data_IF_060558805539
#
_entry.id   IF_060558805539
#
_cell.length_a   1.000
_cell.length_b   1.000
_cell.length_c   1.000
_cell.angle_alpha   90.00
_cell.angle_beta   90.00
_cell.angle_gamma   90.00
#
_symmetry.space_group_name_H-M   'P 1'
#
loop_
_entity.id
_entity.type
_entity.pdbx_description
1 polymer ?
#
# COMPACT_ATOMS: atom_id res chain seq x y z
N UNK A 1 16.19 -4.97 -0.26
CA UNK A 1 15.16 -6.06 -1.28
C UNK A 1 13.79 -5.27 -1.01
N UNK A 2 13.13 -4.62 -1.94
CA UNK A 2 11.80 -4.28 -1.58
C UNK A 2 10.77 -5.15 -1.33
N UNK A 3 10.63 -6.66 -2.54
CA UNK A 3 10.04 -7.50 -2.60
C UNK A 3 9.75 -8.30 -1.05
N UNK A 4 11.33 -8.44 -0.71
CA UNK A 4 11.61 -9.09 0.69
C UNK A 4 10.52 -8.54 1.99
N UNK A 5 10.91 -6.79 1.80
CA UNK A 5 10.24 -6.35 3.03
C UNK A 5 8.78 -6.48 2.94
N UNK A 6 8.14 -6.45 1.45
CA UNK A 6 6.72 -6.61 1.07
C UNK A 6 6.39 -7.70 1.65
N UNK A 7 7.43 -8.83 1.33
CA UNK A 7 6.21 -10.40 1.76
C UNK A 7 6.66 -10.23 3.27
N UNK A 8 7.36 -9.60 3.91
CA UNK A 8 7.54 -9.72 5.17
C UNK A 8 6.32 -9.15 5.86
N UNK A 9 5.84 -8.29 5.55
CA UNK A 9 4.20 -7.50 5.61
C UNK A 9 3.59 -8.37 5.45
N UNK A 10 3.61 -9.13 4.26
CA UNK A 10 2.67 -9.56 4.49
C UNK A 10 2.04 -10.83 4.94
N UNK A 11 3.51 -11.27 5.50
CA UNK A 11 3.11 -12.38 6.25
C UNK A 11 3.45 -12.29 7.87
N UNK A 12 2.71 -10.88 8.36
CA UNK A 12 2.51 -10.64 9.86
C UNK A 12 3.82 -10.49 10.19
N UNK A 13 4.54 -10.14 9.90
CA UNK A 13 5.90 -9.75 10.44
C UNK A 13 7.58 -10.43 10.48
N UNK A 14 6.66 -11.68 9.73
CA UNK A 14 8.12 -13.01 9.30
C UNK A 14 8.53 -12.90 8.03
N UNK A 15 10.03 -12.44 7.51
CA UNK A 15 10.80 -12.68 6.77
C UNK A 15 10.41 -13.89 5.64
N UNK A 16 10.89 -13.91 4.41
CA UNK A 16 10.99 -15.03 3.61
C UNK A 16 11.90 -15.85 3.98
N UNK A 17 12.92 -15.79 5.11
CA UNK A 17 13.50 -16.96 5.32
C UNK A 17 13.14 -17.67 6.91
N UNK A 18 11.62 -17.02 7.34
CA UNK A 18 11.31 -17.45 8.58
C UNK A 18 11.51 -16.50 9.98
N UNK A 19 12.31 -15.28 9.60
CA UNK A 19 12.61 -15.19 10.72
C UNK A 19 11.49 -13.76 11.55
N UNK A 20 11.03 -13.71 12.35
CA UNK A 20 10.12 -12.93 12.79
C UNK A 20 11.50 -11.68 13.59
N UNK A 21 10.84 -10.40 12.29
CA UNK A 21 11.55 -9.12 12.63
C UNK A 21 10.74 -8.08 13.29
N UNK A 22 9.30 -8.35 13.20
CA UNK A 22 8.41 -7.73 13.68
C UNK A 22 7.64 -8.02 13.97
N UNK A 23 6.70 -8.16 15.82
CA UNK A 23 5.52 -8.65 16.43
C UNK A 23 3.98 -8.29 15.38
N UNK A 24 3.26 -9.19 15.23
CA UNK A 24 2.19 -9.60 14.94
C UNK A 24 1.17 -7.87 15.22
N UNK A 25 1.21 -7.69 16.48
CA UNK A 25 0.78 -6.46 17.18
C UNK A 25 1.23 -5.25 17.04
N UNK A 26 2.78 -4.92 16.73
CA UNK A 26 3.50 -3.90 16.43
C UNK A 26 3.43 -3.48 14.96
N UNK A 27 2.94 -4.48 14.06
CA UNK A 27 3.16 -4.20 12.73
C UNK A 27 1.04 -4.01 12.26
N UNK A 28 0.11 -4.66 13.20
CA UNK A 28 -0.91 -3.68 13.05
C UNK A 28 -1.40 -2.25 13.64
N UNK A 29 -0.49 -2.23 14.59
CA UNK A 29 0.01 -0.61 15.06
C UNK A 29 -0.09 0.33 13.98
N UNK A 30 1.00 -0.32 12.93
CA UNK A 30 1.43 0.51 11.58
C UNK A 30 0.25 1.06 10.88
N UNK A 31 -0.57 -0.24 10.36
CA UNK A 31 -1.78 0.10 9.63
C UNK A 31 -3.21 0.66 10.39
N UNK A 32 -3.03 1.21 11.45
CA UNK A 32 -3.95 1.86 11.84
C UNK A 32 -4.41 3.51 11.43
N UNK A 33 -5.36 3.65 10.90
CA UNK A 33 -5.64 4.64 10.48
C UNK A 33 -5.22 6.09 11.42
N UNK A 34 -4.81 6.86 11.38
CA UNK A 34 -4.69 8.27 11.85
C UNK A 34 -5.75 9.01 11.73
N UNK A 35 -6.02 10.03 12.84
CA UNK A 35 -7.31 11.04 13.38
C UNK A 35 -7.25 11.87 12.13
N UNK A 36 -6.06 12.62 11.77
CA UNK A 36 -5.94 13.32 10.81
C UNK A 36 -6.06 12.76 9.11
N UNK A 37 -5.76 11.68 9.14
CA UNK A 37 -5.68 10.68 7.81
C UNK A 37 -5.92 9.58 8.11
N UNK A 38 -7.03 8.92 7.38
CA UNK A 38 -7.48 8.20 7.72
C UNK A 38 -7.02 7.09 6.65
N UNK A 39 -6.65 7.56 5.55
CA UNK A 39 -5.72 7.15 4.43
C UNK A 39 -4.42 6.96 4.88
N UNK A 40 -4.47 6.95 5.92
CA UNK A 40 -2.40 7.04 5.97
C UNK A 40 -1.98 6.29 7.60
N UNK A 41 -1.70 5.58 7.82
CA UNK A 41 -1.08 5.24 9.11
C UNK A 41 0.39 5.42 9.76
N UNK A 42 0.97 4.51 9.90
CA UNK A 42 2.73 5.20 10.39
C UNK A 42 3.35 4.54 9.03
N UNK A 43 3.75 5.62 8.52
CA UNK A 43 4.44 5.64 6.86
C UNK A 43 3.97 4.22 6.18
N UNK A 44 2.77 4.05 6.42
CA UNK A 44 2.02 3.61 5.17
C UNK A 44 0.62 4.07 4.69
N UNK A 45 0.43 3.92 3.64
CA UNK A 45 -0.74 4.22 3.01
C UNK A 45 -1.91 3.39 2.80
N UNK A 46 -3.36 3.62 3.25
CA UNK A 46 -4.24 2.52 3.43
C UNK A 46 -5.47 2.66 2.59
N UNK A 47 -5.64 1.37 1.81
CA UNK A 47 -7.26 1.66 1.24
C UNK A 47 -8.18 1.55 1.19
N UNK A 48 -8.49 1.22 2.55
CA UNK A 48 -9.72 1.20 3.74
C UNK A 48 -10.85 2.28 3.83
N UNK A 49 -10.23 3.12 3.54
CA UNK A 49 -10.74 4.94 3.94
C UNK A 49 -11.26 5.58 2.85
N UNK A 50 -12.70 6.60 3.58
CA UNK A 50 -14.02 7.00 3.46
C UNK A 50 -13.14 8.59 2.43
N UNK A 51 -11.86 8.85 2.98
CA UNK A 51 -11.40 9.83 1.85
C UNK A 51 -10.04 9.88 2.27
N UNK A 52 -9.57 10.89 1.67
CA UNK A 52 -8.11 10.95 1.18
C UNK A 52 -7.30 12.74 1.02
N UNK A 53 -6.64 12.68 2.64
CA UNK A 53 -5.89 13.91 2.21
C UNK A 53 -4.61 13.99 2.20
N UNK A 54 -3.74 14.45 1.34
CA UNK A 54 -2.39 14.42 0.59
C UNK A 54 -1.83 15.73 1.01
N UNK A 55 -0.63 15.60 1.65
CA UNK A 55 0.55 16.96 1.45
C UNK A 55 -0.02 17.54 0.25
N UNK A 56 -0.49 19.07 0.59
CA UNK A 56 -0.80 20.01 -0.65
C UNK A 56 -1.55 20.21 -1.01
N UNK A 57 -2.56 19.17 -0.93
CA UNK A 57 -4.04 18.58 -1.98
C UNK A 57 -5.17 19.07 -0.91
N UNK A 58 -6.38 19.27 -1.48
CA UNK A 58 -6.94 19.25 -0.83
C UNK A 58 -8.09 17.66 0.02
N UNK A 59 -8.99 17.74 0.55
CA UNK A 59 -9.40 16.57 0.97
C UNK A 59 -10.40 15.97 -0.44
N UNK A 60 -9.57 14.52 -0.40
CA UNK A 60 -10.52 13.93 -1.52
C UNK A 60 -11.59 13.05 -1.60
N UNK A 61 -12.78 13.03 -1.36
CA UNK A 61 -13.75 11.45 -0.97
C UNK A 61 -13.28 10.65 -1.96
N UNK A 62 -13.40 8.94 -1.49
CA UNK A 62 -13.69 7.80 -1.80
C UNK A 62 -11.92 7.47 -1.36
N UNK A 63 -11.51 5.92 -1.17
CA UNK A 63 -10.10 5.49 -1.20
C UNK A 63 -9.23 6.19 -1.74
N UNK A 64 -8.24 5.95 -1.36
CA UNK A 64 -6.38 6.12 -2.14
C UNK A 64 -6.81 5.72 -3.53
N UNK A 65 -6.57 4.18 -4.04
CA UNK A 65 -6.87 3.76 -4.99
C UNK A 65 -7.92 3.00 -5.15
N UNK A 66 -9.44 3.73 -6.36
CA UNK A 66 -10.52 3.04 -6.41
C UNK A 66 -10.61 1.21 -6.82
N UNK A 67 -9.62 1.63 -7.98
CA UNK A 67 -9.57 0.06 -8.74
C UNK A 67 -8.41 -0.49 -7.73
N UNK A 68 -7.96 -0.91 -6.62
CA UNK A 68 -7.22 -1.29 -5.73
C UNK A 68 -7.98 -2.43 -4.67
N UNK A 69 -7.94 -3.06 -4.35
CA UNK A 69 -8.83 -3.85 -2.93
C UNK A 69 -8.79 -3.16 -1.86
N UNK A 70 -10.01 -2.88 -0.88
CA UNK A 70 -9.90 -2.53 0.21
C UNK A 70 -8.68 -2.61 0.82
N UNK A 71 -8.27 -3.57 1.31
CA UNK A 71 -6.91 -3.89 2.61
C UNK A 71 -5.99 -3.69 1.69
N UNK A 72 -5.51 -2.96 0.96
CA UNK A 72 -4.25 -2.74 0.15
C UNK A 72 -3.39 -1.52 1.32
N UNK A 73 -2.49 -1.72 1.06
CA UNK A 73 -1.75 -0.82 1.97
C UNK A 73 -0.60 -0.71 1.18
N UNK A 74 0.57 0.58 1.02
CA UNK A 74 1.29 1.21 0.37
C UNK A 74 2.38 1.72 0.94
N UNK A 75 3.33 1.38 0.56
CA UNK A 75 4.61 2.20 0.53
C UNK A 75 4.46 3.13 -0.75
N UNK A 76 4.79 4.10 -0.67
CA UNK A 76 4.26 5.56 -2.09
C UNK A 76 5.64 6.41 -1.28
N UNK A 77 6.53 6.20 -2.63
CA UNK A 77 7.38 6.79 -2.73
C UNK A 77 8.17 7.62 -3.63
N UNK A 78 9.10 8.63 -3.82
CA UNK A 78 9.37 9.61 -5.02
C UNK A 78 9.54 9.29 -5.54
N UNK A 79 9.21 9.21 -7.34
CA UNK A 79 9.25 9.06 -8.31
C UNK A 79 8.73 7.93 -8.91
N UNK A 80 7.21 7.51 -8.37
CA UNK A 80 6.21 6.90 -7.95
C UNK A 80 6.68 5.21 -8.38
N UNK A 81 7.81 5.15 -6.85
CA UNK A 81 8.17 4.14 -6.45
C UNK A 81 7.19 3.34 -5.41
N UNK A 82 6.58 2.41 -5.80
CA UNK A 82 5.77 1.50 -4.74
C UNK A 82 6.08 0.36 -4.54
N UNK A 83 5.75 -0.10 -2.95
CA UNK A 83 5.49 -1.06 -2.64
C UNK A 83 4.21 -1.43 -2.53
N UNK A 84 3.31 -2.03 -3.02
CA UNK A 84 1.85 -2.52 -2.55
C UNK A 84 1.64 -4.00 -1.93
N UNK A 85 1.05 -4.05 -0.97
CA UNK A 85 0.71 -5.30 -0.15
C UNK A 85 -0.57 -5.41 0.01
N UNK A 86 -1.12 -6.80 -0.46
CA UNK A 86 -2.70 -6.84 -0.99
C UNK A 86 -2.98 -8.34 -0.02
N UNK A 87 -3.30 -8.30 1.40
CA UNK A 87 -3.11 -9.74 2.19
C UNK A 87 -4.82 -10.20 1.52
N UNK A 88 -5.70 -9.65 0.74
CA UNK A 88 -6.61 -10.81 0.62
C UNK A 88 -6.56 -11.77 -0.93
N UNK A 89 -5.18 -11.19 -1.54
CA UNK A 89 -4.74 -11.37 -2.79
C UNK A 89 -3.66 -12.22 -2.61
N UNK A 90 -2.90 -12.15 -1.85
CA UNK A 90 -1.85 -12.99 -1.08
C UNK A 90 -0.70 -12.23 -2.25
N UNK A 91 -0.68 -11.20 -2.33
CA UNK A 91 -0.11 -10.17 -3.51
C UNK A 91 1.01 -9.26 -2.50
N UNK A 92 2.20 -8.98 -3.79
CA UNK A 92 3.20 -7.92 -3.50
C UNK A 92 3.55 -7.73 -4.68
N UNK A 93 3.40 -6.29 -5.03
CA UNK A 93 3.86 -5.46 -6.63
C UNK A 93 4.61 -4.54 -6.11
N UNK A 94 5.88 -4.13 -6.61
CA UNK A 94 7.01 -3.52 -6.62
C UNK A 94 7.05 -2.89 -7.62
N UNK A 95 6.92 -1.72 -7.81
CA UNK A 95 7.43 -0.97 -8.39
C UNK A 95 8.91 0.10 -8.42
N UNK A 96 10.04 0.18 -9.50
CA UNK A 96 10.99 1.07 -9.14
C UNK A 96 11.24 1.53 -10.66
N UNK A 97 12.15 2.56 -10.46
CA UNK A 97 12.66 2.54 -11.80
C UNK A 97 12.00 4.69 -11.94
N UNK A 98 12.04 5.29 -12.81
CA UNK A 98 11.66 6.47 -13.16
C UNK A 98 10.36 6.78 -12.92
N UNK A 99 10.00 8.18 -12.94
CA UNK A 99 8.76 8.24 -12.94
C UNK A 99 7.73 8.38 -14.17
N UNK A 100 6.17 7.75 -13.61
CA UNK A 100 5.47 7.17 -14.59
C UNK A 100 5.34 8.42 -15.62
N UNK A 101 5.06 8.97 -16.90
CA UNK A 101 4.48 9.15 -17.52
C UNK A 101 3.00 10.15 -17.02
N UNK A 102 2.65 9.29 -16.76
CA UNK A 102 0.54 9.36 -16.00
C UNK A 102 0.26 9.78 -14.74
N UNK A 103 -0.48 10.62 -14.09
CA UNK A 103 -0.56 11.20 -13.65
C UNK A 103 -1.81 10.33 -12.66
N UNK A 104 -2.03 9.51 -12.59
CA UNK A 104 -3.22 8.18 -12.31
C UNK A 104 -2.99 6.90 -12.88
N UNK A 105 -1.33 6.96 -12.16
CA UNK A 105 -0.64 5.89 -12.72
C UNK A 105 -0.52 4.57 -12.01
N UNK A 106 -1.35 4.55 -10.18
CA UNK A 106 -1.83 3.91 -9.41
C UNK A 106 -3.20 3.29 -9.84
N UNK A 107 -4.33 4.53 -10.26
CA UNK A 107 -5.39 3.74 -10.83
C UNK A 107 -5.34 2.57 -11.69
N UNK A 108 -4.65 3.53 -13.22
CA UNK A 108 -4.80 3.01 -14.41
C UNK A 108 -3.76 1.18 -13.89
N UNK A 109 -3.08 1.39 -12.79
CA UNK A 109 -2.23 -0.04 -12.64
C UNK A 109 -3.17 -0.92 -11.79
N UNK A 110 -3.76 -0.36 -11.24
CA UNK A 110 -4.85 -1.66 -10.25
C UNK A 110 -5.88 -2.38 -11.76
N UNK A 111 -6.19 -1.02 -12.26
CA UNK A 111 -7.29 -1.42 -12.94
C UNK A 111 -7.20 -2.42 -14.44
N UNK A 112 -5.64 -2.40 -14.46
CA UNK A 112 -4.85 -3.81 -15.69
C UNK A 112 -4.47 -4.81 -14.88
N UNK A 113 -4.32 -4.72 -13.51
CA UNK A 113 -3.88 -5.92 -12.76
C UNK A 113 -4.28 -6.40 -12.21
N UNK A 114 -5.50 -6.00 -11.42
CA UNK A 114 -6.40 -6.66 -10.82
C UNK A 114 -7.35 -7.73 -11.45
N UNK A 115 -7.85 -7.59 -13.10
CA UNK A 115 -7.76 -8.77 -13.23
C UNK A 115 -7.22 -9.81 -13.67
N UNK A 116 -6.50 -9.43 -13.91
CA UNK A 116 -5.08 -10.88 -13.77
C UNK A 116 -4.72 -11.51 -12.53
N UNK A 117 -5.00 -11.40 -11.48
CA UNK A 117 -4.72 -11.77 -10.08
C UNK A 117 -5.55 -12.20 -9.53
N UNK A 118 -7.03 -11.96 -9.87
CA UNK A 118 -8.08 -12.74 -9.13
C UNK A 118 -8.19 -14.15 -9.52
#
# INVERSE_FOLDING_TARGET
DSARFGAMVLHGGVDPDGHRIISEDELSKIFRPSAANPAYGRLWWLNGSDHVVRAGDEKRDGPLIAAAPADLVAALGFLDRRVYVVPSLDLVVVRTGAKASDEHFDEQLWQRLLPLVR
#
